data_IF_028455003533
#
_entry.id   IF_028455003533
#
_cell.length_a   1.000
_cell.length_b   1.000
_cell.length_c   1.000
_cell.angle_alpha   90.00
_cell.angle_beta   90.00
_cell.angle_gamma   90.00
#
_symmetry.space_group_name_H-M   'P 1'
#
loop_
_entity.id
_entity.type
_entity.pdbx_description
1 polymer ?
#
# COMPACT_ATOMS: atom_id res chain seq x y z
N UNK A 1 -7.20 -4.73 -14.01
CA UNK A 1 -6.69 -5.16 -13.93
C UNK A 1 -5.74 -5.33 -14.15
N UNK A 2 -5.95 -5.37 -14.06
CA UNK A 2 -5.67 -5.90 -13.60
C UNK A 2 -4.76 -5.09 -13.75
N UNK A 3 -4.98 -4.91 -13.88
CA UNK A 3 -3.99 -4.87 -13.91
C UNK A 3 -3.92 -4.51 -14.24
N UNK A 4 -4.07 -4.59 -14.59
CA UNK A 4 -3.91 -4.70 -14.72
C UNK A 4 -3.98 -4.30 -14.93
N UNK A 5 -4.22 -4.65 -15.21
CA UNK A 5 -4.09 -3.98 -15.18
C UNK A 5 -4.50 -4.29 -15.49
N UNK A 6 -4.63 -4.40 -16.18
CA UNK A 6 -4.52 -3.86 -16.12
C UNK A 6 -4.73 -3.65 -16.02
N UNK A 7 -4.70 -3.70 -16.59
CA UNK A 7 -4.43 -3.22 -16.56
C UNK A 7 -3.83 -3.32 -16.23
N UNK A 8 -3.95 -3.57 -16.58
CA UNK A 8 -2.98 -3.89 -16.09
C UNK A 8 -2.37 -4.49 -16.21
N UNK A 9 -2.51 -4.21 -16.38
CA UNK A 9 -1.39 -4.83 -15.85
C UNK A 9 -0.91 -4.93 -15.01
N UNK A 10 -0.20 -5.00 -15.16
CA UNK A 10 0.23 -4.83 -14.33
C UNK A 10 1.26 -5.42 -13.99
N UNK A 11 1.14 -5.82 -13.96
CA UNK A 11 2.28 -6.21 -13.26
C UNK A 11 2.82 -6.63 -12.86
N UNK A 12 3.56 -6.50 -12.96
CA UNK A 12 3.98 -6.83 -12.96
C UNK A 12 4.77 -6.90 -12.35
N UNK A 13 5.77 -6.81 -12.15
CA UNK A 13 6.28 -6.48 -11.35
C UNK A 13 6.32 -6.20 -10.15
N UNK A 14 5.91 -6.40 -9.56
CA UNK A 14 5.95 -6.39 -8.28
C UNK A 14 5.82 -8.04 -7.83
N UNK A 15 5.95 -8.57 -7.92
CA UNK A 15 5.95 -9.38 -7.48
C UNK A 15 7.09 -9.47 -7.06
N UNK A 16 7.85 -9.27 -6.54
CA UNK A 16 8.82 -9.45 -6.01
C UNK A 16 8.77 -9.32 -4.72
N UNK A 17 7.82 -9.11 -4.29
CA UNK A 17 7.50 -9.20 -2.58
C UNK A 17 6.66 -10.49 -2.32
N UNK A 18 6.63 -11.48 -3.26
CA UNK A 18 5.71 -12.44 -3.05
C UNK A 18 6.07 -13.25 -1.79
N UNK A 19 5.79 -12.97 -0.88
CA UNK A 19 6.03 -14.07 0.13
C UNK A 19 5.26 -15.06 1.17
N UNK A 20 4.38 -15.29 0.15
CA UNK A 20 3.36 -16.16 0.69
C UNK A 20 3.39 -17.32 1.18
N UNK A 21 3.21 -17.30 1.58
CA UNK A 21 3.29 -19.06 2.90
C UNK A 21 2.28 -19.27 3.08
N UNK A 22 1.42 -18.47 3.82
CA UNK A 22 0.30 -19.03 4.82
C UNK A 22 -0.95 -18.14 4.57
N UNK A 23 -1.48 -19.02 3.15
CA UNK A 23 -2.66 -18.32 2.73
C UNK A 23 -3.65 -18.68 3.91
N UNK A 24 -4.58 -17.97 3.93
CA UNK A 24 -5.73 -17.55 4.77
C UNK A 24 -5.61 -16.31 5.46
N UNK A 25 -4.32 -15.89 5.37
CA UNK A 25 -4.22 -14.71 6.49
C UNK A 25 -4.27 -13.19 5.21
N UNK A 26 -4.94 -12.26 5.46
CA UNK A 26 -5.08 -10.71 4.76
C UNK A 26 -4.02 -10.53 4.61
N UNK A 27 -3.57 -10.19 3.21
CA UNK A 27 -2.64 -9.79 2.59
C UNK A 27 -1.28 -10.37 2.65
N UNK A 28 -1.62 -11.90 2.70
CA UNK A 28 -0.51 -12.72 2.81
C UNK A 28 -0.70 -13.35 1.12
N UNK A 29 -0.64 -12.92 0.38
CA UNK A 29 -0.49 -13.59 -0.84
C UNK A 29 0.20 -12.92 -2.09
N UNK A 30 -0.18 -12.86 -3.54
CA UNK A 30 0.30 -12.40 -4.62
C UNK A 30 -0.12 -10.56 -4.32
N UNK A 31 1.19 -9.96 -4.26
CA UNK A 31 0.91 -8.07 -4.05
C UNK A 31 1.22 -7.34 -5.57
N UNK A 32 0.53 -6.53 -6.26
CA UNK A 32 0.54 -5.44 -7.25
C UNK A 32 0.47 -4.45 -6.92
N UNK A 33 1.34 -3.86 -7.76
CA UNK A 33 0.50 -2.05 -7.74
C UNK A 33 0.29 -1.57 -9.04
N UNK A 34 -0.50 -0.65 -9.07
CA UNK A 34 -0.99 0.25 -10.46
C UNK A 34 -0.28 0.50 -11.35
N UNK A 35 -0.24 1.02 -12.24
CA UNK A 35 0.76 2.05 -12.83
C UNK A 35 0.77 3.36 -12.54
N UNK A 36 -0.15 3.95 -11.58
CA UNK A 36 0.41 5.16 -11.26
C UNK A 36 0.81 4.84 -9.97
N UNK A 37 1.06 3.87 -8.76
CA UNK A 37 1.75 3.63 -8.23
C UNK A 37 3.33 3.18 -8.82
N UNK A 38 3.36 2.99 -9.61
CA UNK A 38 4.75 2.74 -10.21
C UNK A 38 5.48 3.65 -10.53
N UNK A 39 4.21 4.70 -11.48
CA UNK A 39 5.06 5.65 -11.56
C UNK A 39 5.36 6.99 -10.46
N UNK A 40 4.20 6.87 -10.04
CA UNK A 40 4.76 8.48 -9.06
C UNK A 40 5.17 8.34 -7.39
N UNK A 41 4.74 6.70 -6.90
CA UNK A 41 5.20 6.62 -5.64
C UNK A 41 6.54 5.84 -5.48
N UNK A 42 7.45 6.55 -4.87
CA UNK A 42 9.05 6.21 -4.80
C UNK A 42 8.91 4.50 -3.87
N UNK A 43 9.19 4.01 -4.23
CA UNK A 43 10.00 2.15 -3.94
C UNK A 43 10.16 2.40 -2.41
N UNK A 44 10.45 3.14 -2.05
CA UNK A 44 10.80 3.11 -0.59
C UNK A 44 9.93 3.37 0.24
N UNK A 45 8.84 4.65 -0.32
CA UNK A 45 7.52 4.64 0.18
C UNK A 45 6.99 3.52 0.00
N UNK A 46 6.91 2.61 -1.34
CA UNK A 46 5.89 1.17 -1.43
C UNK A 46 6.35 0.10 -0.52
N UNK A 47 7.16 0.13 -0.12
CA UNK A 47 7.93 -0.84 0.60
C UNK A 47 7.62 -0.45 2.38
N UNK A 48 7.35 0.69 2.52
CA UNK A 48 7.28 1.44 3.56
C UNK A 48 5.71 0.67 4.14
N UNK A 49 4.86 1.15 2.82
CA UNK A 49 3.28 0.73 3.27
C UNK A 49 3.35 -0.67 3.50
N UNK A 50 4.08 -1.35 2.75
CA UNK A 50 3.35 -2.94 2.99
C UNK A 50 4.04 -3.46 4.15
N UNK A 51 5.21 -2.95 4.43
CA UNK A 51 5.65 -3.28 5.62
C UNK A 51 4.41 -2.90 7.34
N UNK A 52 4.07 -1.51 7.10
CA UNK A 52 3.03 -1.31 7.57
C UNK A 52 2.04 -2.06 7.95
N UNK A 53 1.05 -2.56 6.60
CA UNK A 53 0.12 -4.05 6.65
C UNK A 53 0.84 -4.86 6.98
N UNK A 54 2.10 -5.16 6.97
CA UNK A 54 2.67 -6.37 7.80
C UNK A 54 2.84 -6.41 8.83
N UNK A 55 3.02 -5.84 9.38
CA UNK A 55 3.39 -5.52 11.25
C UNK A 55 2.12 -4.89 11.94
N UNK A 56 1.06 -4.70 11.27
CA UNK A 56 -0.17 -4.60 12.24
C UNK A 56 -0.65 -5.42 12.90
N UNK A 57 -0.59 -4.65 14.22
CA UNK A 57 -1.04 -5.63 15.46
C UNK A 57 -2.61 -6.15 15.84
N UNK A 58 -3.46 -5.66 15.56
CA UNK A 58 -5.01 -5.67 15.04
C UNK A 58 -5.45 -6.42 14.36
N UNK A 59 -6.82 -6.72 14.81
CA UNK A 59 -7.10 -7.75 13.25
C UNK A 59 -7.24 -6.81 12.03
N UNK A 60 -6.98 -7.32 10.82
CA UNK A 60 -6.71 -6.38 9.84
C UNK A 60 -7.92 -6.67 9.21
N UNK A 61 -8.08 -5.22 8.65
CA UNK A 61 -9.42 -4.88 7.54
C UNK A 61 -8.93 -4.98 5.89
N UNK A 62 -9.53 -5.95 4.93
CA UNK A 62 -9.23 -5.76 3.60
C UNK A 62 -8.80 -4.36 3.25
N UNK A 63 -9.35 -3.03 3.65
CA UNK A 63 -9.10 -1.54 3.21
C UNK A 63 -8.11 -1.37 3.60
N UNK A 64 -7.04 -1.38 3.60
CA UNK A 64 -5.86 0.05 4.30
C UNK A 64 -6.01 1.30 3.69
N UNK A 65 -6.02 2.00 4.54
CA UNK A 65 -5.66 3.56 4.27
C UNK A 65 -4.72 4.14 4.40
N UNK A 66 -4.06 4.94 3.62
CA UNK A 66 -2.64 5.78 3.90
C UNK A 66 -3.08 7.28 3.50
N UNK A 67 -2.66 8.25 4.44
CA UNK A 67 -2.75 9.60 3.71
C UNK A 67 -1.45 10.11 3.57
N UNK A 68 -0.64 10.69 2.92
CA UNK A 68 0.81 11.04 3.46
C UNK A 68 0.96 12.43 2.97
N UNK A 69 1.30 12.87 3.67
CA UNK A 69 1.35 14.53 3.42
C UNK A 69 2.63 15.08 3.48
N UNK A 70 3.01 15.89 2.74
CA UNK A 70 4.29 16.66 2.72
C UNK A 70 4.36 17.40 3.78
N UNK A 71 5.39 17.44 4.82
CA UNK A 71 5.51 18.14 5.49
C UNK A 71 6.38 19.65 5.08
N UNK A 72 7.30 18.84 4.43
CA UNK A 72 8.61 20.34 4.04
C UNK A 72 9.62 19.27 3.18
N UNK A 73 9.76 19.81 1.95
CA UNK A 73 11.21 19.25 1.48
C UNK A 73 10.49 17.59 1.08
N UNK A 74 11.38 16.95 2.23
CA UNK A 74 11.36 15.47 1.86
C UNK A 74 10.47 14.86 2.55
N UNK A 75 10.41 15.55 3.78
CA UNK A 75 9.69 15.18 5.40
C UNK A 75 8.12 15.04 4.70
N UNK A 76 7.26 14.30 5.28
CA UNK A 76 6.84 13.16 4.86
C UNK A 76 5.66 12.76 6.51
N UNK A 77 4.48 12.53 6.67
CA UNK A 77 3.61 12.87 7.49
C UNK A 77 2.58 10.87 6.74
N UNK A 78 2.81 10.20 7.32
CA UNK A 78 1.91 9.13 7.16
C UNK A 78 0.82 8.22 7.93
N UNK A 79 -0.31 8.82 7.63
CA UNK A 79 -1.52 8.16 8.85
C UNK A 79 -1.75 6.97 7.76
N UNK A 80 -1.62 5.83 8.58
CA UNK A 80 -2.37 4.68 8.15
C UNK A 80 -3.72 4.23 9.02
N UNK A 81 -4.33 4.23 8.55
CA UNK A 81 -5.89 3.57 9.19
C UNK A 81 -6.61 2.72 8.23
N UNK A 82 -7.35 2.05 9.21
CA UNK A 82 -8.90 1.17 8.47
C UNK A 82 -9.89 1.35 9.50
N UNK A 83 -11.59 0.55 9.24
CA UNK A 83 -12.14 1.13 9.57
C UNK A 83 -12.59 0.02 10.73
N UNK A 84 -12.56 -1.07 10.23
CA UNK A 84 -13.37 -2.65 10.71
C UNK A 84 -11.99 -2.66 12.10
N UNK A 85 -12.07 -3.12 13.02
CA UNK A 85 -10.92 -2.84 14.00
C UNK A 85 -10.39 -1.55 14.26
N UNK A 86 -11.01 -1.03 14.43
CA UNK A 86 -10.34 0.81 13.94
C UNK A 86 -9.06 0.81 14.77
N UNK A 87 -8.66 1.38 14.00
CA UNK A 87 -6.53 1.56 13.80
C UNK A 87 -6.94 3.12 13.08
N UNK A 88 -5.44 3.56 14.01
CA UNK A 88 -5.01 5.05 13.11
C UNK A 88 -4.12 5.78 14.16
N UNK A 89 -3.12 4.87 13.10
CA UNK A 89 -1.46 5.52 13.78
C UNK A 89 -0.79 6.42 12.27
N UNK A 90 0.13 7.54 13.25
CA UNK A 90 0.80 8.54 12.10
C UNK A 90 2.01 8.22 12.46
N UNK A 91 2.96 8.69 11.41
CA UNK A 91 4.63 8.29 11.48
C UNK A 91 5.09 9.53 10.63
N UNK A 92 6.51 9.53 11.07
CA UNK A 92 7.36 10.40 10.37
C UNK A 92 8.01 9.37 9.41
N UNK A 93 7.95 10.04 7.89
CA UNK A 93 8.84 8.98 6.76
C UNK A 93 9.77 10.03 5.74
N UNK A 94 10.71 9.74 4.92
CA UNK A 94 11.44 9.99 3.95
C UNK A 94 11.02 9.71 2.94
N UNK A 95 10.49 10.40 1.54
CA UNK A 95 10.62 10.55 0.58
C UNK A 95 10.04 11.60 -0.06
N UNK A 96 10.41 11.55 -1.41
CA UNK A 96 10.58 12.66 -2.55
C UNK A 96 9.29 12.42 -3.26
N UNK A 97 8.42 13.18 -3.18
CA UNK A 97 7.28 13.32 -3.19
C UNK A 97 6.64 14.86 -3.59
N UNK A 98 5.99 15.08 -4.79
CA UNK A 98 5.90 16.64 -4.50
C UNK A 98 4.39 16.80 -4.41
N UNK A 99 2.91 16.32 -3.70
CA UNK A 99 2.30 16.99 -3.58
C UNK A 99 1.32 15.52 -2.47
N UNK A 100 0.60 15.85 -1.70
CA UNK A 100 -0.26 14.73 -0.69
C UNK A 100 -0.64 13.80 -1.30
N UNK A 101 -0.46 12.63 -0.93
CA UNK A 101 -1.36 11.47 -1.32
C UNK A 101 -1.87 10.54 -0.69
N UNK A 102 -3.28 9.82 -1.85
CA UNK A 102 -3.71 9.13 -0.44
C UNK A 102 -3.83 8.00 -0.86
N UNK A 103 -3.22 6.69 -0.32
CA UNK A 103 -3.03 5.34 -1.01
C UNK A 103 -3.68 4.19 -0.34
N UNK A 104 -4.52 3.85 -0.97
CA UNK A 104 -5.24 1.82 -0.20
C UNK A 104 -4.39 0.72 -1.18
N UNK A 105 -3.98 -0.02 0.10
CA UNK A 105 -4.30 -1.16 -0.01
C UNK A 105 -5.22 -1.76 0.36
N UNK A 106 -5.42 -2.92 -0.82
CA UNK A 106 -6.90 -4.08 -0.75
C UNK A 106 -6.72 -5.38 -1.16
N UNK A 107 -7.27 -5.92 -0.28
CA UNK A 107 -7.01 -7.61 -0.22
C UNK A 107 -8.06 -7.97 -0.92
N UNK A 108 -8.00 -8.26 -1.90
CA UNK A 108 -9.33 -9.15 -3.16
C UNK A 108 -9.69 -10.62 -2.97
N UNK A 109 -8.27 -11.45 -1.61
CA UNK A 109 -8.54 -12.39 -1.17
C UNK A 109 -7.56 -13.61 -1.98
N UNK A 110 -7.54 -13.48 -3.53
CA UNK A 110 -6.54 -13.77 -4.07
C UNK A 110 -5.49 -12.93 -4.19
N UNK A 111 -5.33 -11.87 -4.24
CA UNK A 111 -4.06 -10.99 -4.60
C UNK A 111 -4.39 -9.59 -3.80
N UNK A 112 -3.27 -9.21 -3.34
CA UNK A 112 -3.37 -7.45 -2.84
C UNK A 112 -2.73 -6.67 -3.77
N UNK A 113 -3.56 -5.65 -4.05
CA UNK A 113 -3.31 -4.03 -5.10
C UNK A 113 -3.01 -3.39 -4.06
N UNK A 114 -1.74 -2.37 -4.21
CA UNK A 114 -1.62 -1.63 -3.98
C UNK A 114 -2.02 -0.07 -5.05
N UNK A 115 -2.84 1.06 -4.97
CA UNK A 115 -3.40 1.80 -5.68
C UNK A 115 -3.76 2.87 -5.00
N UNK A 116 -3.49 4.20 -5.84
CA UNK A 116 -3.80 5.81 -5.54
C UNK A 116 -5.71 5.55 -5.04
N UNK A 117 -5.99 6.53 -4.27
CA UNK A 117 -7.55 6.56 -4.01
C UNK A 117 -8.23 7.82 -4.99
N UNK A 118 -9.67 7.63 -5.29
CA UNK A 118 -9.92 8.70 -5.88
C UNK A 118 -10.82 9.53 -5.37
#
# INVERSE_FOLDING_TARGET
MKFQLPTSKVFSTLFLFQFSFRGGFMFDNSRYITKGINEELPLNLQILLWSLVDTLLVEKDYLQIFNIKVIRGNLLEITHSQEKSPYKRTIQAVGNIDRDMKVYIIDSQEYSTMLFAE
#
